data_IF_396583209448
#
_entry.id   IF_396583209448
#
_cell.length_a   1.000
_cell.length_b   1.000
_cell.length_c   1.000
_cell.angle_alpha   90.00
_cell.angle_beta   90.00
_cell.angle_gamma   90.00
#
_symmetry.space_group_name_H-M   'P 1'
#
loop_
_entity.id
_entity.type
_entity.pdbx_description
1 polymer ?
#
# COMPACT_ATOMS: atom_id res chain seq x y z
N UNK A 1 52.84 -46.42 0.48
CA UNK A 1 51.92 -46.47 0.48
C UNK A 1 51.79 -47.94 1.65
N UNK A 2 51.36 -48.49 3.03
CA UNK A 2 51.51 -48.96 3.61
C UNK A 2 50.04 -49.81 3.62
N UNK A 3 50.29 -51.34 4.05
CA UNK A 3 49.41 -52.21 3.93
C UNK A 3 47.85 -51.34 4.54
N UNK A 4 47.90 -50.44 5.34
CA UNK A 4 46.93 -49.88 5.95
C UNK A 4 45.98 -48.91 4.69
N UNK A 5 46.71 -48.04 4.08
CA UNK A 5 46.23 -46.98 3.26
C UNK A 5 45.67 -47.68 1.95
N UNK A 6 45.93 -48.99 2.23
CA UNK A 6 45.51 -49.61 0.78
C UNK A 6 44.21 -50.19 0.78
N UNK A 7 43.31 -50.34 2.35
CA UNK A 7 41.67 -50.86 2.70
C UNK A 7 41.20 -49.45 3.10
N UNK A 8 41.59 -48.54 2.76
CA UNK A 8 40.72 -47.65 2.72
C UNK A 8 40.34 -46.76 1.83
N UNK A 9 40.78 -47.25 0.19
CA UNK A 9 40.32 -46.89 -1.09
C UNK A 9 38.79 -47.41 -1.03
N UNK A 10 37.99 -45.64 -1.75
CA UNK A 10 36.45 -46.48 -2.12
C UNK A 10 36.28 -47.58 -2.75
N UNK A 11 35.37 -48.54 -2.82
CA UNK A 11 35.14 -49.70 -3.33
C UNK A 11 35.32 -49.65 -4.53
N UNK A 12 35.30 -48.72 -5.43
CA UNK A 12 35.70 -48.34 -7.16
C UNK A 12 36.46 -48.68 -7.29
N UNK A 13 37.95 -48.24 -6.95
CA UNK A 13 39.14 -48.16 -6.74
C UNK A 13 39.85 -49.46 -6.48
N UNK A 14 38.91 -50.26 -5.46
CA UNK A 14 39.10 -51.39 -4.99
C UNK A 14 39.08 -52.89 -6.11
N UNK A 15 38.07 -52.05 -6.88
CA UNK A 15 37.33 -52.75 -8.23
C UNK A 15 38.22 -52.26 -9.74
N UNK A 16 38.80 -51.29 -9.09
CA UNK A 16 40.16 -51.73 -10.39
C UNK A 16 40.96 -52.86 -10.55
N UNK A 17 40.14 -53.63 -10.98
CA UNK A 17 40.67 -55.32 -10.91
C UNK A 17 42.29 -55.43 -11.43
N UNK A 18 42.90 -56.28 -10.12
CA UNK A 18 44.43 -56.37 -10.50
C UNK A 18 44.81 -57.12 -11.25
N UNK A 19 43.81 -57.60 -12.19
CA UNK A 19 43.63 -59.07 -12.84
C UNK A 19 42.39 -58.38 -14.39
N UNK A 20 43.02 -58.61 -15.57
CA UNK A 20 42.09 -58.79 -16.88
C UNK A 20 40.93 -59.50 -16.19
N UNK A 21 39.59 -58.73 -17.04
CA UNK A 21 38.56 -59.62 -16.77
C UNK A 21 38.43 -60.82 -17.71
N UNK A 22 38.68 -60.54 -18.99
CA UNK A 22 39.21 -62.24 -20.16
C UNK A 22 39.94 -62.86 -19.24
N UNK A 23 40.69 -63.06 -19.17
CA UNK A 23 41.99 -63.94 -18.82
C UNK A 23 41.81 -64.06 -17.38
N UNK A 24 41.63 -63.25 -16.29
CA UNK A 24 41.68 -63.16 -15.16
C UNK A 24 43.34 -63.20 -14.56
N UNK A 25 44.28 -63.35 -16.02
CA UNK A 25 45.64 -62.65 -15.22
C UNK A 25 46.32 -60.88 -14.91
N UNK A 26 47.14 -60.62 -14.21
CA UNK A 26 47.66 -60.19 -13.16
C UNK A 26 47.96 -58.78 -15.05
N UNK A 27 47.78 -57.64 -14.90
CA UNK A 27 47.93 -56.19 -15.51
C UNK A 27 49.19 -55.52 -15.20
N UNK A 28 50.20 -56.23 -16.56
CA UNK A 28 51.74 -56.45 -16.18
C UNK A 28 52.41 -54.84 -17.74
N UNK A 29 51.23 -54.50 -18.31
CA UNK A 29 51.35 -54.06 -19.18
C UNK A 29 50.46 -52.42 -19.51
N UNK A 30 51.09 -51.40 -20.39
CA UNK A 30 50.09 -50.48 -20.47
C UNK A 30 50.28 -50.42 -22.28
N UNK A 31 49.08 -50.34 -23.18
CA UNK A 31 48.98 -50.20 -24.61
C UNK A 31 48.49 -48.61 -24.60
N UNK A 32 49.32 -47.71 -25.03
CA UNK A 32 49.21 -45.89 -25.47
C UNK A 32 48.36 -45.70 -26.62
N UNK A 33 48.12 -46.89 -27.87
CA UNK A 33 47.07 -46.40 -28.42
C UNK A 33 45.83 -46.76 -28.32
N UNK A 34 45.51 -47.88 -27.15
CA UNK A 34 43.88 -47.84 -26.71
C UNK A 34 43.94 -47.35 -24.68
N UNK A 35 44.46 -46.92 -24.54
CA UNK A 35 44.67 -45.96 -23.42
C UNK A 35 44.63 -47.16 -22.34
N UNK A 36 44.46 -48.50 -21.96
CA UNK A 36 44.45 -49.66 -21.19
C UNK A 36 45.65 -50.40 -20.80
N UNK A 37 45.17 -51.19 -19.32
CA UNK A 37 46.14 -51.71 -18.92
C UNK A 37 45.76 -53.31 -19.86
N UNK A 38 46.63 -54.28 -20.03
CA UNK A 38 46.95 -55.09 -20.61
C UNK A 38 47.32 -56.45 -19.58
N UNK A 39 46.83 -57.66 -19.56
CA UNK A 39 47.74 -58.93 -19.16
C UNK A 39 48.23 -59.24 -20.01
N UNK A 40 49.61 -60.09 -20.65
CA UNK A 40 50.24 -60.51 -21.59
C UNK A 40 49.67 -61.35 -22.62
N UNK A 41 48.59 -61.88 -22.42
CA UNK A 41 47.11 -62.33 -23.46
C UNK A 41 46.73 -61.89 -24.19
N UNK A 42 46.15 -60.36 -23.08
CA UNK A 42 45.40 -59.69 -24.19
C UNK A 42 46.47 -58.67 -25.12
N UNK A 43 47.38 -58.72 -24.84
CA UNK A 43 48.75 -58.15 -26.16
C UNK A 43 49.12 -59.07 -26.85
N UNK A 44 49.18 -60.62 -26.84
CA UNK A 44 49.43 -61.10 -27.70
C UNK A 44 48.25 -61.32 -28.76
N UNK A 45 46.94 -60.88 -28.08
CA UNK A 45 45.57 -61.77 -29.09
C UNK A 45 45.24 -60.84 -29.49
N UNK A 46 44.78 -59.48 -29.35
CA UNK A 46 44.29 -58.63 -29.35
C UNK A 46 45.12 -56.92 -29.51
N UNK A 47 45.99 -57.15 -28.84
CA UNK A 47 46.69 -56.03 -29.51
C UNK A 47 48.54 -56.14 -29.59
N UNK A 48 48.45 -57.33 -30.39
CA UNK A 48 49.50 -57.73 -31.25
C UNK A 48 49.97 -56.74 -32.44
N UNK A 49 49.18 -56.08 -33.36
CA UNK A 49 49.75 -54.50 -33.79
C UNK A 49 49.50 -53.39 -33.29
N UNK A 50 49.44 -53.21 -32.16
CA UNK A 50 50.37 -52.14 -31.32
C UNK A 50 51.31 -51.98 -30.90
N UNK A 51 51.72 -50.41 -31.37
CA UNK A 51 53.50 -50.64 -31.48
C UNK A 51 53.99 -50.03 -29.89
N UNK A 52 53.33 -49.04 -29.15
CA UNK A 52 53.47 -48.39 -28.59
C UNK A 52 52.85 -49.28 -27.08
N UNK A 53 53.19 -50.12 -26.30
CA UNK A 53 53.51 -50.70 -25.41
C UNK A 53 54.32 -50.90 -23.95
N UNK A 54 53.91 -50.54 -23.32
CA UNK A 54 54.73 -50.34 -22.02
C UNK A 54 54.55 -51.07 -20.53
N UNK A 55 55.80 -51.36 -20.06
CA UNK A 55 55.63 -52.20 -18.93
C UNK A 55 54.63 -51.50 -17.72
N UNK A 56 53.58 -51.99 -17.03
CA UNK A 56 53.23 -50.78 -16.02
C UNK A 56 54.22 -50.41 -14.94
N UNK A 57 55.14 -50.74 -14.75
CA UNK A 57 56.33 -50.26 -13.71
C UNK A 57 56.64 -48.89 -14.59
N UNK A 58 56.97 -48.84 -15.81
CA UNK A 58 57.16 -47.28 -16.74
C UNK A 58 56.17 -46.42 -16.15
N UNK A 59 54.68 -47.00 -16.32
CA UNK A 59 53.82 -45.87 -16.72
C UNK A 59 53.33 -45.05 -15.33
N UNK A 60 53.25 -46.38 -14.04
CA UNK A 60 53.57 -46.13 -12.70
C UNK A 60 54.47 -44.95 -12.40
N UNK A 61 55.72 -45.25 -13.03
CA UNK A 61 56.25 -44.24 -12.11
C UNK A 61 56.45 -42.93 -13.50
N UNK A 62 56.56 -42.41 -14.47
CA UNK A 62 55.64 -41.65 -15.18
C UNK A 62 53.99 -41.00 -14.70
N UNK A 63 53.62 -41.40 -14.16
CA UNK A 63 52.33 -41.08 -12.97
C UNK A 63 52.67 -40.12 -12.08
N UNK A 64 53.61 -40.85 -11.04
CA UNK A 64 54.15 -40.85 -9.77
C UNK A 64 54.87 -39.45 -9.97
N UNK A 65 56.14 -39.44 -11.23
CA UNK A 65 56.93 -38.63 -11.42
C UNK A 65 56.28 -36.84 -12.05
N UNK A 66 54.57 -37.35 -12.67
CA UNK A 66 54.24 -36.20 -13.32
C UNK A 66 53.44 -35.80 -11.80
N UNK A 67 54.01 -34.35 -12.02
CA UNK A 67 53.44 -33.18 -11.32
C UNK A 67 51.93 -32.65 -11.70
N UNK A 68 51.24 -33.50 -13.09
CA UNK A 68 50.27 -33.50 -12.89
C UNK A 68 49.08 -33.46 -11.52
N UNK A 69 48.97 -34.93 -10.74
CA UNK A 69 47.84 -34.71 -9.94
C UNK A 69 48.25 -34.10 -8.79
N UNK A 70 49.42 -33.64 -7.73
CA UNK A 70 49.41 -32.75 -7.02
C UNK A 70 49.06 -31.31 -7.77
N UNK A 71 49.28 -30.79 -8.64
CA UNK A 71 48.89 -29.47 -9.33
C UNK A 71 47.08 -29.70 -9.68
N UNK A 72 46.43 -30.98 -9.86
CA UNK A 72 45.15 -30.82 -10.02
C UNK A 72 44.52 -30.74 -8.65
N UNK A 73 45.63 -31.71 -7.85
CA UNK A 73 44.98 -31.55 -6.00
C UNK A 73 44.84 -30.03 -5.39
N UNK A 74 45.92 -29.39 -5.68
CA UNK A 74 46.33 -28.01 -5.72
C UNK A 74 45.02 -27.08 -6.19
N UNK A 75 44.62 -27.14 -7.42
CA UNK A 75 43.47 -26.33 -8.28
C UNK A 75 41.85 -26.65 -7.62
N UNK A 76 41.62 -27.98 -7.51
CA UNK A 76 40.65 -28.51 -6.65
C UNK A 76 40.54 -27.90 -5.27
N UNK A 77 41.68 -27.53 -4.70
CA UNK A 77 41.45 -27.13 -3.73
C UNK A 77 41.53 -25.22 -3.60
N UNK A 78 42.12 -24.90 -4.45
CA UNK A 78 41.50 -23.43 -4.53
C UNK A 78 40.64 -23.24 -5.48
N UNK A 79 39.75 -23.97 -5.86
CA UNK A 79 38.39 -23.77 -6.41
C UNK A 79 37.48 -24.32 -5.16
N UNK A 80 37.79 -25.22 -4.54
CA UNK A 80 37.20 -25.18 -3.38
C UNK A 80 37.10 -24.21 -2.07
N UNK A 81 38.31 -23.11 -2.41
CA UNK A 81 38.19 -22.41 -1.17
C UNK A 81 37.68 -21.47 -1.78
N UNK A 82 37.60 -20.91 -3.14
CA UNK A 82 36.95 -19.77 -3.88
C UNK A 82 35.53 -19.86 -3.63
N UNK A 83 35.02 -21.02 -3.82
CA UNK A 83 33.29 -21.54 -3.86
C UNK A 83 32.77 -21.33 -2.30
N UNK A 84 33.84 -21.21 -1.21
CA UNK A 84 33.60 -21.46 0.07
C UNK A 84 33.18 -19.70 0.27
N UNK A 85 34.31 -19.09 -0.08
CA UNK A 85 33.98 -17.28 0.22
C UNK A 85 33.18 -16.95 -0.49
N UNK A 86 32.74 -17.09 -2.12
CA UNK A 86 31.62 -17.00 -2.34
C UNK A 86 30.31 -17.32 -2.05
N UNK A 87 30.33 -18.45 -1.68
CA UNK A 87 29.00 -18.72 -0.59
C UNK A 87 29.15 -18.32 0.54
N UNK A 88 30.27 -17.48 1.58
CA UNK A 88 29.80 -16.72 2.83
C UNK A 88 29.55 -15.45 2.30
N UNK A 89 30.50 -14.73 1.16
CA UNK A 89 29.62 -13.70 0.68
C UNK A 89 28.21 -13.45 0.03
N UNK A 90 28.07 -14.61 -0.41
CA UNK A 90 26.21 -14.47 -1.04
C UNK A 90 25.11 -14.23 0.33
N UNK A 91 25.60 -15.52 1.03
CA UNK A 91 24.87 -15.50 2.55
C UNK A 91 25.10 -13.92 3.51
N UNK A 92 26.12 -12.94 3.45
CA UNK A 92 26.15 -12.16 4.01
C UNK A 92 25.33 -11.12 3.12
N UNK A 93 25.05 -10.94 1.78
CA UNK A 93 24.57 -10.43 1.05
C UNK A 93 23.30 -10.31 1.41
N UNK A 94 22.29 -11.66 1.39
CA UNK A 94 21.22 -12.16 1.43
C UNK A 94 21.02 -11.74 2.77
N UNK A 95 21.34 -11.58 3.74
CA UNK A 95 21.31 -11.30 4.77
C UNK A 95 20.82 -9.56 4.94
N UNK A 96 22.49 -9.08 4.73
CA UNK A 96 22.08 -7.40 4.54
C UNK A 96 20.95 -6.63 3.10
N UNK A 97 20.12 -7.67 2.37
CA UNK A 97 18.92 -7.68 1.97
C UNK A 97 17.69 -7.65 2.84
N UNK A 98 17.94 -8.39 3.03
CA UNK A 98 16.82 -8.93 4.20
C UNK A 98 16.68 -7.83 5.13
N UNK A 99 17.46 -7.11 5.60
CA UNK A 99 17.48 -6.36 6.86
C UNK A 99 17.32 -4.78 5.79
N UNK A 100 17.40 -4.78 5.09
CA UNK A 100 17.07 -3.05 3.68
C UNK A 100 15.88 -3.75 3.75
N UNK A 101 15.17 -4.87 2.88
CA UNK A 101 13.54 -4.59 3.02
C UNK A 101 12.72 -4.27 4.36
N UNK A 102 13.42 -5.07 5.56
CA UNK A 102 12.20 -4.76 6.54
C UNK A 102 12.96 -3.04 6.91
N UNK A 103 13.62 -2.20 6.76
CA UNK A 103 13.87 -1.05 7.18
C UNK A 103 13.11 -0.14 6.10
N UNK A 104 13.18 -1.19 4.84
CA UNK A 104 12.06 0.10 3.98
C UNK A 104 10.46 -0.33 4.43
N UNK A 105 10.26 -1.27 4.62
CA UNK A 105 8.92 -1.59 4.75
C UNK A 105 8.61 -1.20 6.36
N UNK A 106 8.91 -0.64 7.11
CA UNK A 106 8.93 -0.30 8.31
C UNK A 106 8.83 1.23 8.03
N UNK A 107 10.17 1.89 7.17
CA UNK A 107 9.63 3.12 6.95
C UNK A 107 8.23 3.68 6.47
N UNK A 108 7.80 2.63 5.08
CA UNK A 108 6.12 2.58 4.84
C UNK A 108 5.48 3.04 5.11
N UNK A 109 5.17 1.71 6.39
CA UNK A 109 4.64 1.80 7.22
C UNK A 109 4.13 3.48 8.40
N UNK A 110 5.46 3.95 8.86
CA UNK A 110 5.90 5.19 9.18
C UNK A 110 5.03 6.25 8.27
N UNK A 111 5.66 6.42 7.03
CA UNK A 111 4.73 7.39 6.47
C UNK A 111 3.64 7.03 6.23
N UNK A 112 2.43 5.77 5.87
CA UNK A 112 1.26 5.16 5.92
C UNK A 112 0.67 6.00 6.95
N UNK A 113 1.45 6.09 8.46
CA UNK A 113 0.48 6.51 9.72
C UNK A 113 0.53 7.48 9.76
N UNK A 114 1.93 8.34 8.82
CA UNK A 114 2.20 9.80 9.03
C UNK A 114 0.71 10.57 8.03
N UNK A 115 0.49 9.94 7.11
CA UNK A 115 -0.73 10.80 6.20
C UNK A 115 -1.80 10.30 6.91
N UNK A 116 -2.38 9.00 7.50
CA UNK A 116 -3.52 8.99 8.39
C UNK A 116 -3.52 9.47 9.30
N UNK A 117 -2.55 9.77 10.07
CA UNK A 117 -2.58 10.96 11.56
C UNK A 117 -3.24 12.54 11.03
N UNK A 118 -2.66 13.04 9.89
CA UNK A 118 -2.38 14.09 8.90
C UNK A 118 -4.21 14.24 8.32
N UNK A 119 -4.65 13.09 8.20
CA UNK A 119 -5.89 13.20 7.30
C UNK A 119 -6.55 13.14 8.43
N UNK A 120 -6.76 12.73 9.29
CA UNK A 120 -7.72 12.83 10.41
C UNK A 120 -7.59 13.89 11.26
N UNK A 121 -6.85 14.61 11.26
CA UNK A 121 -6.32 16.50 11.83
C UNK A 121 -7.56 17.03 10.65
N UNK A 122 -7.04 16.90 9.83
CA UNK A 122 -7.88 17.85 8.27
C UNK A 122 -9.44 17.45 8.55
N UNK A 123 -9.65 16.62 8.63
CA UNK A 123 -11.07 15.77 8.92
C UNK A 123 -11.76 16.76 10.12
N UNK A 124 -10.79 16.41 10.81
CA UNK A 124 -11.37 17.44 12.75
C UNK A 124 -11.25 18.45 12.05
N UNK A 125 -10.51 19.17 11.77
CA UNK A 125 -10.21 20.72 11.52
C UNK A 125 -11.70 21.68 10.78
N UNK A 126 -12.26 20.28 9.40
CA UNK A 126 -13.04 20.90 8.60
C UNK A 126 -14.54 20.47 9.39
N UNK A 127 -14.53 19.79 10.18
CA UNK A 127 -15.80 19.20 10.99
C UNK A 127 -15.74 20.44 12.38
N UNK A 128 -14.89 20.86 12.50
CA UNK A 128 -15.15 22.10 13.55
C UNK A 128 -15.12 23.57 13.11
N UNK A 129 -14.99 23.60 11.84
CA UNK A 129 -15.37 24.84 10.91
C UNK A 129 -16.75 24.92 10.67
N UNK A 130 -17.55 23.52 10.54
CA UNK A 130 -18.27 23.25 9.71
C UNK A 130 -19.29 23.50 11.20
N UNK A 131 -19.01 22.79 12.12
CA UNK A 131 -19.87 23.38 13.13
C UNK A 131 -20.23 24.82 13.62
N UNK A 132 -18.55 25.50 13.96
CA UNK A 132 -18.71 26.66 14.16
C UNK A 132 -19.69 27.85 13.19
N UNK A 133 -19.31 27.36 11.70
CA UNK A 133 -20.15 27.99 10.96
C UNK A 133 -22.20 27.45 11.41
N UNK A 134 -22.22 26.59 10.98
CA UNK A 134 -23.62 26.28 11.42
C UNK A 134 -23.83 26.86 12.73
N UNK A 135 -23.65 26.72 13.70
CA UNK A 135 -23.81 27.55 15.24
C UNK A 135 -23.88 29.09 14.87
N UNK A 136 -23.32 29.10 14.33
CA UNK A 136 -23.29 31.06 13.87
C UNK A 136 -24.39 31.29 12.84
N UNK A 137 -24.59 30.55 11.77
CA UNK A 137 -25.83 30.66 11.13
C UNK A 137 -27.34 30.63 11.53
N UNK A 138 -27.12 29.40 12.85
CA UNK A 138 -28.53 29.39 13.68
C UNK A 138 -28.76 30.17 14.40
N UNK A 139 -27.95 31.07 14.63
CA UNK A 139 -27.89 31.93 16.08
C UNK A 139 -28.66 33.16 15.06
N UNK A 140 -28.14 33.27 13.85
CA UNK A 140 -28.14 34.87 13.32
C UNK A 140 -29.63 34.36 12.53
N UNK A 141 -30.25 33.24 12.50
CA UNK A 141 -31.69 32.56 11.88
C UNK A 141 -32.42 33.04 13.78
N UNK A 142 -32.15 32.51 14.60
CA UNK A 142 -32.79 32.71 15.74
C UNK A 142 -33.32 34.38 16.25
N UNK A 143 -32.38 34.86 16.02
CA UNK A 143 -32.36 36.45 15.99
C UNK A 143 -33.30 37.25 14.73
N UNK A 144 -33.13 36.60 13.69
CA UNK A 144 -34.00 36.69 12.46
C UNK A 144 -35.47 36.50 12.83
N UNK A 145 -36.06 35.22 13.68
CA UNK A 145 -37.24 35.23 13.94
C UNK A 145 -37.84 35.70 14.52
N UNK A 146 -36.80 36.00 15.50
CA UNK A 146 -37.19 36.95 17.10
C UNK A 146 -37.47 38.47 16.62
N UNK A 147 -37.06 39.06 15.77
CA UNK A 147 -37.02 40.46 15.39
C UNK A 147 -38.82 40.13 14.71
N UNK A 148 -38.83 39.22 13.40
CA UNK A 148 -40.45 38.99 13.52
C UNK A 148 -41.46 38.79 13.42
N UNK A 149 -40.67 38.13 14.81
CA UNK A 149 -42.27 37.90 16.10
C UNK A 149 -42.13 39.39 16.26
N UNK A 150 -41.63 40.46 16.88
CA UNK A 150 -41.82 41.21 17.74
C UNK A 150 -42.51 42.70 16.52
N UNK A 151 -42.10 42.31 14.87
CA UNK A 151 -42.62 43.21 14.08
C UNK A 151 -44.32 42.63 13.77
N UNK A 152 -44.01 41.69 13.59
CA UNK A 152 -45.91 40.65 13.75
C UNK A 152 -46.84 41.43 14.43
N UNK A 153 -46.23 41.25 16.36
CA UNK A 153 -47.39 42.34 17.04
C UNK A 153 -47.25 43.69 16.71
N UNK A 154 -46.12 44.50 16.00
CA UNK A 154 -46.31 45.90 16.34
C UNK A 154 -47.25 46.02 14.93
N UNK A 155 -47.41 46.06 14.46
CA UNK A 155 -47.96 45.67 12.82
C UNK A 155 -49.99 45.47 13.56
N UNK A 156 -49.58 43.88 14.03
CA UNK A 156 -50.76 43.60 15.02
C UNK A 156 -51.19 45.32 15.75
N UNK A 157 -50.82 45.34 16.56
CA UNK A 157 -51.30 46.78 17.30
C UNK A 157 -51.72 47.58 16.11
N UNK A 158 -50.73 48.53 15.68
CA UNK A 158 -51.28 49.43 14.49
C UNK A 158 -52.40 49.19 13.78
N UNK A 159 -52.80 48.05 13.20
CA UNK A 159 -53.49 47.28 12.87
C UNK A 159 -55.24 47.46 13.25
N UNK A 160 -54.78 47.25 14.79
CA UNK A 160 -56.11 47.78 15.55
C UNK A 160 -55.76 49.05 16.08
N UNK A 161 -55.41 49.80 16.62
CA UNK A 161 -55.39 51.07 16.29
C UNK A 161 -55.78 51.78 15.16
N UNK A 162 -55.47 51.80 13.99
CA UNK A 162 -56.28 52.02 12.53
C UNK A 162 -57.15 51.26 12.65
N UNK A 163 -58.19 50.57 12.89
CA UNK A 163 -59.34 50.08 12.86
C UNK A 163 -60.32 51.02 13.83
N UNK A 164 -59.64 51.21 15.13
CA UNK A 164 -60.06 52.27 16.04
C UNK A 164 -60.81 53.43 15.76
N UNK A 165 -59.58 54.23 14.62
CA UNK A 165 -59.30 55.42 14.22
C UNK A 165 -60.65 55.60 12.75
N UNK A 166 -60.39 54.53 12.24
CA UNK A 166 -61.70 54.28 11.09
C UNK A 166 -62.77 54.44 11.45
N UNK A 167 -63.20 53.75 12.73
CA UNK A 167 -64.45 53.81 13.43
C UNK A 167 -64.81 54.93 14.12
N UNK A 168 -64.15 55.91 14.45
CA UNK A 168 -64.19 57.35 15.23
C UNK A 168 -64.25 57.88 13.82
N UNK A 169 -63.98 57.81 12.58
CA UNK A 169 -64.07 59.01 11.64
C UNK A 169 -65.57 58.84 10.84
N UNK A 170 -66.05 57.24 11.00
CA UNK A 170 -67.15 57.22 10.74
C UNK A 170 -68.33 57.23 11.32
N UNK A 171 -68.11 57.53 13.05
CA UNK A 171 -69.13 57.98 13.94
C UNK A 171 -69.02 59.53 13.75
N UNK A 172 -67.61 60.25 13.44
CA UNK A 172 -68.04 61.79 13.42
C UNK A 172 -68.87 62.29 12.00
N UNK A 173 -68.41 61.44 11.18
CA UNK A 173 -68.91 61.19 9.47
C UNK A 173 -70.42 61.78 9.66
N UNK A 174 -70.88 60.34 10.45
CA UNK A 174 -72.57 60.43 10.69
C UNK A 174 -72.91 61.73 11.88
N UNK A 175 -72.24 61.79 12.92
CA UNK A 175 -72.98 62.92 13.51
C UNK A 175 -72.53 64.38 13.04
N UNK A 176 -71.39 64.85 11.84
CA UNK A 176 -71.82 65.71 11.04
C UNK A 176 -73.16 66.03 10.28
N UNK A 177 -72.92 64.48 9.62
CA UNK A 177 -74.30 64.19 8.49
C UNK A 177 -75.38 64.25 9.65
N UNK A 178 -76.02 64.13 10.73
CA UNK A 178 -76.80 63.73 11.47
C UNK A 178 -77.37 65.77 11.87
N UNK A 179 -76.33 66.70 12.10
CA UNK A 179 -76.55 67.55 12.52
C UNK A 179 -76.71 68.55 11.32
N UNK A 180 -76.37 68.28 10.37
CA UNK A 180 -76.82 69.15 8.90
C UNK A 180 -78.08 68.95 8.05
N UNK A 181 -78.61 67.70 8.50
CA UNK A 181 -80.01 67.15 8.60
C UNK A 181 -81.22 67.61 9.25
N UNK A 182 -80.53 68.06 10.98
CA UNK A 182 -80.85 68.67 12.00
C UNK A 182 -81.26 70.02 11.61
N UNK A 183 -80.10 70.61 11.31
CA UNK A 183 -79.96 72.32 10.52
C UNK A 183 -81.34 72.36 9.59
N UNK A 184 -80.77 71.66 8.46
CA UNK A 184 -81.98 71.15 7.40
C UNK A 184 -83.70 71.07 7.65
N UNK A 185 -83.78 70.16 8.27
CA UNK A 185 -85.36 70.57 9.13
C UNK A 185 -85.63 71.29 9.91
N UNK A 186 -84.65 72.53 10.76
CA UNK A 186 -84.96 73.81 11.55
C UNK A 186 -85.23 74.58 10.64
N UNK A 187 -84.95 74.42 9.59
CA UNK A 187 -84.65 75.61 8.71
C UNK A 187 -86.01 75.70 7.49
N UNK A 188 -86.52 74.59 7.36
CA UNK A 188 -87.84 74.38 6.83
C UNK A 188 -88.99 74.07 7.18
N UNK A 189 -88.88 73.59 8.69
CA UNK A 189 -89.64 74.14 9.74
C UNK A 189 -90.06 75.55 9.87
N UNK A 190 -88.85 76.18 10.06
CA UNK A 190 -89.17 77.85 9.95
C UNK A 190 -89.54 78.33 8.60
N UNK A 191 -89.27 77.63 7.36
CA UNK A 191 -89.85 78.32 6.00
C UNK A 191 -91.53 77.73 6.00
N UNK A 192 -91.69 76.17 6.49
CA UNK A 192 -92.89 76.46 6.44
C UNK A 192 -94.01 77.23 7.02
N UNK A 193 -93.65 77.74 8.36
CA UNK A 193 -94.02 78.43 9.30
C UNK A 193 -94.51 80.10 8.81
N UNK A 194 -93.38 80.33 7.80
CA UNK A 194 -93.45 81.76 7.51
C UNK A 194 -94.64 81.48 6.09
N UNK A 195 -94.62 79.96 5.37
CA UNK A 195 -95.14 79.71 4.73
C UNK A 195 -96.86 79.73 4.89
N UNK A 196 -97.19 79.37 6.17
CA UNK A 196 -98.73 79.08 6.70
C UNK A 196 -99.51 80.38 7.24
N UNK A 197 -98.86 81.59 7.43
CA UNK A 197 -99.16 82.59 7.93
C UNK A 197 -100.09 82.62 9.26
N UNK A 198 -99.42 82.18 10.33
CA UNK A 198 -99.62 82.90 11.32
C UNK A 198 -99.09 83.55 12.23
N UNK A 199 -99.56 84.74 13.26
CA UNK A 199 -98.74 86.02 13.35
C UNK A 199 -98.40 84.99 15.14
N UNK A 200 -97.32 85.86 15.19
CA UNK A 200 -96.60 85.53 16.34
C UNK A 200 -97.77 86.23 17.41
#
# INVERSE_FOLDING_TARGET
>A
MSAEDYHQLPTFIKEISSQCKEHQERFERYCYFHVCLCCVQCITDKHQKCQDIKPRSVILNQVKSSASVPLFEKDLKNLKRNLDKALKYMKKRISANNTKKTEAVDEIRHMTKLIDDFLNELEQTILDDLESKHSKLKSEMVILVQQMEQRAVQINQLQVEFTKMTQYATDLQMYVGLKEMRKLHQSNKIYRRFKTGRPI
#
